data_IF_931995253075
#
_entry.id   IF_931995253075
#
_cell.length_a   1.000
_cell.length_b   1.000
_cell.length_c   1.000
_cell.angle_alpha   90.00
_cell.angle_beta   90.00
_cell.angle_gamma   90.00
#
_symmetry.space_group_name_H-M   'P 1'
#
loop_
_entity.id
_entity.type
_entity.pdbx_description
1 polymer ?
#
# COMPACT_ATOMS: atom_id res chain seq x y z
N UNK A 1 7.13 11.35 -32.24
CA UNK A 1 6.12 11.09 -31.71
C UNK A 1 6.82 9.69 -31.16
N UNK A 2 6.46 9.69 -29.70
CA UNK A 2 6.95 8.64 -28.80
C UNK A 2 5.80 7.92 -28.71
N UNK A 3 6.66 6.34 -29.41
CA UNK A 3 6.18 5.16 -29.50
C UNK A 3 4.91 4.71 -28.35
N UNK A 4 3.80 4.66 -28.83
CA UNK A 4 2.60 4.33 -27.54
C UNK A 4 3.07 2.56 -27.00
N UNK A 5 3.73 2.65 -25.86
CA UNK A 5 3.87 1.47 -25.76
C UNK A 5 2.75 0.37 -25.87
N UNK A 6 3.06 -1.00 -26.45
CA UNK A 6 2.13 -1.83 -26.10
C UNK A 6 2.31 -2.56 -25.11
N UNK A 7 1.54 -2.33 -24.05
CA UNK A 7 1.15 -2.45 -22.81
C UNK A 7 1.01 -3.92 -22.46
N UNK A 8 0.18 -4.62 -23.55
CA UNK A 8 -0.02 -6.47 -24.05
C UNK A 8 0.58 -7.09 -24.05
N UNK A 9 1.90 -6.58 -25.21
CA UNK A 9 3.35 -6.75 -25.48
C UNK A 9 4.31 -6.80 -24.43
N UNK A 10 4.23 -6.07 -23.08
CA UNK A 10 4.85 -5.84 -21.99
C UNK A 10 4.10 -6.53 -20.84
N UNK A 11 3.26 -6.34 -20.28
CA UNK A 11 3.13 -6.88 -19.46
C UNK A 11 2.06 -8.30 -19.94
N UNK A 12 2.01 -9.52 -19.25
CA UNK A 12 1.18 -10.20 -20.04
C UNK A 12 -0.11 -10.70 -19.80
N UNK A 13 -0.40 -9.95 -18.42
CA UNK A 13 -1.36 -9.81 -17.17
C UNK A 13 -2.13 -8.58 -18.55
N UNK A 14 -1.66 -7.44 -18.72
CA UNK A 14 -2.91 -6.58 -18.77
C UNK A 14 -3.99 -7.17 -19.68
N UNK A 15 -3.95 -8.41 -20.98
CA UNK A 15 -5.46 -8.43 -21.29
C UNK A 15 -6.44 -8.86 -20.42
N UNK A 16 -6.06 -9.42 -18.80
CA UNK A 16 -7.27 -9.66 -18.29
C UNK A 16 -7.60 -8.55 -17.54
N UNK A 17 -6.81 -7.32 -16.95
CA UNK A 17 -7.45 -6.39 -16.59
C UNK A 17 -8.82 -5.69 -16.87
N UNK A 18 -9.55 -5.18 -16.00
CA UNK A 18 -10.89 -3.95 -16.06
C UNK A 18 -10.85 -3.09 -15.83
N UNK A 19 -10.24 -2.36 -16.91
CA UNK A 19 -9.57 -0.78 -16.71
C UNK A 19 -10.83 -0.02 -17.29
N UNK A 20 -11.61 1.20 -15.86
CA UNK A 20 -12.32 1.95 -16.91
C UNK A 20 -11.91 3.39 -16.02
N UNK A 21 -12.80 4.49 -17.34
CA UNK A 21 -12.75 5.60 -16.57
C UNK A 21 -11.61 6.45 -17.50
N UNK A 22 -11.70 7.85 -17.63
CA UNK A 22 -11.05 8.84 -18.19
C UNK A 22 -9.52 8.69 -17.54
N UNK A 23 -8.59 9.28 -18.41
CA UNK A 23 -7.11 9.27 -17.88
C UNK A 23 -6.17 9.15 -18.98
N UNK A 24 -4.46 9.83 -18.45
CA UNK A 24 -3.70 9.98 -19.47
C UNK A 24 -3.04 8.19 -19.40
N UNK A 25 -2.39 8.23 -20.83
CA UNK A 25 -2.13 7.05 -21.49
C UNK A 25 -0.63 6.50 -20.05
N UNK A 26 -0.24 7.23 -19.41
CA UNK A 26 0.37 6.73 -18.63
C UNK A 26 0.47 6.34 -17.79
N UNK A 27 -1.18 6.48 -16.44
CA UNK A 27 -1.58 6.24 -15.95
C UNK A 27 -1.58 4.51 -15.97
N UNK A 28 -1.78 3.81 -17.43
CA UNK A 28 -1.93 2.53 -17.73
C UNK A 28 -0.78 1.73 -17.47
N UNK A 29 0.28 2.57 -17.73
CA UNK A 29 1.64 2.05 -17.53
C UNK A 29 2.50 2.50 -16.15
N UNK A 30 2.34 2.80 -14.93
CA UNK A 30 2.16 3.06 -13.86
C UNK A 30 1.55 2.02 -13.62
N UNK A 31 0.50 1.97 -13.36
CA UNK A 31 -0.38 0.54 -12.78
C UNK A 31 0.22 -0.76 -13.14
N UNK A 32 0.60 -1.20 -14.28
CA UNK A 32 1.17 -2.40 -14.96
C UNK A 32 2.92 -2.29 -14.72
N UNK A 33 3.04 -1.16 -14.19
CA UNK A 33 4.70 -1.09 -13.81
C UNK A 33 4.93 -1.62 -12.37
N UNK A 34 3.68 -0.79 -11.32
CA UNK A 34 3.33 -1.77 -10.19
C UNK A 34 2.69 -2.99 -9.68
N UNK A 35 1.92 -3.12 -10.43
CA UNK A 35 1.83 -4.59 -10.61
C UNK A 35 2.67 -5.60 -10.49
N UNK A 36 3.48 -5.40 -11.70
CA UNK A 36 5.02 -6.35 -12.26
C UNK A 36 5.69 -6.15 -11.07
N UNK A 37 5.96 -5.18 -10.19
CA UNK A 37 6.60 -4.67 -9.24
C UNK A 37 6.28 -5.27 -7.87
N UNK A 38 4.93 -5.39 -7.35
CA UNK A 38 5.09 -6.04 -6.33
C UNK A 38 4.43 -7.65 -6.57
N UNK A 39 4.17 -7.95 -7.91
CA UNK A 39 4.26 -9.44 -8.04
C UNK A 39 5.52 -9.94 -8.35
N UNK A 40 6.37 -9.25 -8.40
CA UNK A 40 8.26 -9.29 -8.91
C UNK A 40 8.96 -9.36 -7.03
N UNK A 41 8.12 -9.04 -6.16
CA UNK A 41 9.06 -8.77 -4.80
C UNK A 41 8.55 -10.51 -4.36
N UNK A 42 7.21 -11.23 -5.09
CA UNK A 42 6.99 -12.38 -4.27
C UNK A 42 8.69 -13.23 -4.78
N UNK A 43 8.75 -14.14 -3.55
CA UNK A 43 10.07 -15.44 -3.96
C UNK A 43 9.71 -16.92 -4.36
N UNK A 44 9.63 -17.29 -5.31
CA UNK A 44 9.14 -18.75 -5.67
C UNK A 44 9.53 -19.63 -4.08
N UNK A 45 8.41 -20.77 -4.00
CA UNK A 45 7.31 -21.14 -4.57
C UNK A 45 5.70 -19.94 -4.55
N UNK A 46 5.98 -19.09 -3.73
CA UNK A 46 4.99 -18.22 -3.66
C UNK A 46 4.82 -17.88 -4.93
N UNK A 47 3.49 -18.55 -5.33
CA UNK A 47 2.67 -18.00 -6.56
C UNK A 47 2.37 -16.36 -6.47
N UNK A 48 2.48 -15.34 -7.15
CA UNK A 48 2.08 -13.88 -7.29
C UNK A 48 0.30 -14.33 -6.98
N UNK A 49 -0.24 -14.00 -5.76
CA UNK A 49 -1.88 -13.99 -6.13
C UNK A 49 -2.75 -13.72 -6.62
N UNK A 50 -3.20 -14.09 -7.68
CA UNK A 50 -3.52 -13.48 -8.86
C UNK A 50 -4.98 -12.61 -8.82
N UNK A 51 -4.72 -11.41 -7.98
CA UNK A 51 -5.73 -10.41 -7.68
C UNK A 51 -6.16 -9.48 -9.22
N UNK A 52 -4.83 -9.49 -10.29
CA UNK A 52 -4.87 -8.58 -11.00
C UNK A 52 -6.27 -9.24 -12.18
N UNK A 53 -6.30 -9.54 -12.33
CA UNK A 53 -8.03 -10.47 -13.25
C UNK A 53 -8.94 -10.16 -12.19
N UNK A 54 -9.22 -10.20 -10.92
CA UNK A 54 -9.81 -10.13 -9.93
C UNK A 54 -10.34 -8.65 -9.52
N UNK A 55 -9.51 -7.95 -9.88
CA UNK A 55 -9.63 -6.48 -9.45
C UNK A 55 -10.02 -5.29 -10.47
N UNK A 56 -11.19 -4.67 -10.16
CA UNK A 56 -11.35 -3.49 -11.34
C UNK A 56 -10.52 -2.10 -11.03
N UNK A 57 -10.28 -1.87 -11.80
CA UNK A 57 -9.53 -0.60 -11.91
C UNK A 57 -9.63 0.69 -12.63
N UNK A 58 -10.58 1.83 -11.53
CA UNK A 58 -11.45 2.41 -12.28
C UNK A 58 -10.52 4.32 -11.81
N UNK A 59 -10.69 4.57 -13.22
CA UNK A 59 -10.25 5.88 -12.68
C UNK A 59 -10.98 6.86 -12.82
N UNK A 60 -11.45 8.02 -11.51
CA UNK A 60 -12.39 9.02 -11.47
C UNK A 60 -11.84 9.94 -11.01
N UNK A 61 -12.66 11.29 -10.90
CA UNK A 61 -11.69 12.62 -10.15
C UNK A 61 -12.42 12.72 -8.32
N UNK A 62 -11.84 11.84 -7.93
CA UNK A 62 -12.24 11.64 -6.62
C UNK A 62 -11.43 12.53 -5.60
N UNK A 63 -11.75 12.99 -4.22
CA UNK A 63 -11.30 14.02 -3.38
C UNK A 63 -9.72 13.27 -2.82
N UNK A 64 -9.97 12.12 -2.66
CA UNK A 64 -8.72 11.20 -2.31
C UNK A 64 -7.81 10.93 -3.07
N UNK A 65 -6.59 10.37 -3.05
CA UNK A 65 -5.76 10.26 -3.98
C UNK A 65 -6.37 8.37 -4.62
N UNK A 66 -6.47 7.63 -3.84
CA UNK A 66 -7.13 6.62 -4.39
C UNK A 66 -8.03 6.03 -3.04
N UNK A 67 -9.44 4.84 -3.48
CA UNK A 67 -9.80 4.28 -2.59
C UNK A 67 -9.95 2.50 -2.82
N UNK A 68 -10.12 1.79 -2.25
CA UNK A 68 -9.94 0.28 -2.22
C UNK A 68 -10.99 -0.06 -1.51
N UNK A 69 -11.92 -1.33 -2.17
CA UNK A 69 -12.82 -1.67 -1.79
C UNK A 69 -12.81 -3.37 -2.38
N UNK A 70 -13.36 -4.44 -1.68
CA UNK A 70 -13.16 -5.86 -2.06
C UNK A 70 -13.49 -5.73 -3.80
N UNK A 71 -12.58 -5.94 -4.49
CA UNK A 71 -12.82 -6.34 -5.84
C UNK A 71 -12.68 -5.38 -6.58
N UNK A 72 -12.26 -3.93 -6.50
CA UNK A 72 -12.25 -2.81 -7.06
C UNK A 72 -11.30 -1.35 -6.42
N UNK A 73 -10.42 -1.01 -7.08
CA UNK A 73 -9.62 -0.09 -7.03
C UNK A 73 -10.05 1.57 -7.48
N UNK A 74 -10.73 2.41 -7.12
CA UNK A 74 -11.08 3.77 -7.63
C UNK A 74 -9.34 4.89 -7.58
N UNK A 75 -8.86 4.98 -8.75
CA UNK A 75 -7.35 6.30 -8.66
C UNK A 75 -8.02 7.48 -9.32
N UNK A 76 -7.68 8.31 -8.25
CA UNK A 76 -7.49 9.69 -9.11
C UNK A 76 -6.63 10.01 -10.36
N UNK A 77 -6.61 9.96 -11.23
CA UNK A 77 -5.79 9.94 -12.48
C UNK A 77 -5.08 11.34 -12.57
N UNK A 78 -5.14 12.51 -11.54
CA UNK A 78 -4.65 14.38 -11.04
C UNK A 78 -3.62 13.28 -10.30
N UNK A 79 -3.65 12.84 -9.71
CA UNK A 79 -2.53 12.50 -8.42
C UNK A 79 -2.05 10.98 -8.50
N UNK A 80 -2.18 10.15 -9.51
CA UNK A 80 -1.14 9.16 -9.55
C UNK A 80 0.18 9.50 -9.40
N UNK A 81 0.35 8.35 -8.61
CA UNK A 81 2.15 8.00 -8.42
C UNK A 81 2.17 6.58 -8.44
N UNK A 82 3.24 6.11 -8.52
CA UNK A 82 3.94 4.42 -8.18
C UNK A 82 3.47 4.28 -6.56
N UNK A 83 3.81 5.35 -5.51
CA UNK A 83 3.33 5.01 -4.12
C UNK A 83 1.83 5.14 -3.92
N UNK A 84 0.48 5.95 -4.31
CA UNK A 84 -0.59 5.57 -4.39
C UNK A 84 -0.71 4.19 -4.85
N UNK A 85 -0.08 3.85 -5.78
CA UNK A 85 -0.98 2.83 -6.99
C UNK A 85 -0.46 1.93 -5.88
N UNK A 86 0.48 1.22 -5.69
CA UNK A 86 0.98 0.58 -4.62
C UNK A 86 0.38 0.61 -3.75
N UNK A 87 0.38 1.30 -3.01
CA UNK A 87 -0.82 1.52 -1.61
C UNK A 87 -1.97 0.65 -2.15
N UNK A 88 -2.26 1.43 -2.45
CA UNK A 88 -4.12 1.06 -2.72
C UNK A 88 -3.84 -0.44 -3.88
N UNK A 89 -3.26 -0.83 -4.06
CA UNK A 89 -2.60 -2.14 -4.95
C UNK A 89 -2.60 -3.46 -3.32
N UNK A 90 -1.57 -2.92 -2.51
CA UNK A 90 -2.25 -3.45 -0.86
C UNK A 90 -2.86 -3.46 -0.08
N UNK A 91 -3.88 -2.31 -0.22
CA UNK A 91 -5.19 -2.50 0.35
C UNK A 91 -6.24 -3.61 -0.59
N UNK A 92 -5.76 -3.69 -1.86
CA UNK A 92 -6.55 -5.21 -2.48
C UNK A 92 -6.32 -6.19 -2.41
N UNK A 93 -5.26 -6.64 -2.36
CA UNK A 93 -4.68 -7.78 -1.64
C UNK A 93 -5.29 -7.58 -0.11
N UNK A 94 -5.18 -7.23 0.66
CA UNK A 94 -5.66 -7.34 2.05
C UNK A 94 -7.08 -7.52 1.62
N UNK A 95 -7.82 -7.01 1.40
CA UNK A 95 -9.09 -6.68 0.71
C UNK A 95 -9.71 -8.26 0.48
N UNK A 96 -8.65 -8.67 -0.78
CA UNK A 96 -9.04 -10.02 -1.16
C UNK A 96 -8.50 -11.24 0.05
N UNK A 97 -8.01 -11.18 0.76
CA UNK A 97 -7.66 -12.23 1.94
C UNK A 97 -8.58 -11.26 3.38
N UNK A 98 -9.38 -10.57 2.96
CA UNK A 98 -10.52 -10.31 4.20
C UNK A 98 -10.31 -9.63 5.08
N UNK A 99 -9.25 -8.62 4.79
CA UNK A 99 -8.29 -7.73 5.78
C UNK A 99 -7.67 -8.34 7.15
N UNK A 100 -7.47 -9.72 6.75
CA UNK A 100 -6.72 -10.60 7.60
C UNK A 100 -5.20 -10.44 7.89
N UNK A 101 -4.51 -9.76 6.72
CA UNK A 101 -3.02 -9.51 6.54
C UNK A 101 -2.64 -8.28 7.72
N UNK A 102 -3.49 -7.38 7.44
CA UNK A 102 -3.48 -6.46 8.50
C UNK A 102 -3.48 -6.56 9.49
N UNK A 103 -4.97 -6.80 10.24
CA UNK A 103 -5.06 -7.25 11.54
C UNK A 103 -3.63 -8.43 12.13
N UNK A 104 -3.07 -9.28 11.40
CA UNK A 104 -2.06 -10.35 11.93
C UNK A 104 -0.73 -8.95 11.96
N UNK A 105 -0.72 -8.11 10.98
CA UNK A 105 0.49 -6.90 11.06
C UNK A 105 0.07 -6.56 12.65
N UNK A 106 -1.02 -5.84 12.83
CA UNK A 106 -1.08 -4.94 14.09
C UNK A 106 -0.96 -6.17 15.01
N UNK A 107 -1.33 -7.53 15.41
CA UNK A 107 -0.88 -7.96 16.42
C UNK A 107 0.00 -8.17 16.63
N UNK A 108 1.15 -8.60 15.69
CA UNK A 108 2.94 -8.93 16.13
C UNK A 108 3.37 -7.60 16.17
N UNK A 109 2.84 -6.57 15.51
CA UNK A 109 3.86 -5.33 15.77
C UNK A 109 3.01 -4.57 17.45
N UNK A 110 2.24 -5.27 18.19
CA UNK A 110 1.28 -4.52 19.44
C UNK A 110 0.88 -3.84 18.70
N UNK A 111 0.33 -2.99 17.57
CA UNK A 111 -0.61 -2.24 16.91
C UNK A 111 -1.81 -1.89 17.75
N UNK A 112 -2.43 -0.86 17.85
CA UNK A 112 -3.70 -0.81 18.28
C UNK A 112 -4.63 0.50 18.25
N UNK A 113 -5.99 0.36 18.33
CA UNK A 113 -6.26 2.32 18.73
C UNK A 113 -6.61 1.70 20.66
N UNK A 114 -6.04 2.79 21.39
CA UNK A 114 -6.46 2.79 23.15
C UNK A 114 -7.84 2.56 22.82
N UNK A 115 -8.72 3.54 22.38
CA UNK A 115 -9.91 3.71 22.47
C UNK A 115 -10.71 4.12 20.83
N UNK A 116 -11.00 2.95 20.52
CA UNK A 116 -11.63 3.24 18.80
C UNK A 116 -13.26 4.18 18.68
N UNK A 117 -13.97 4.31 20.27
CA UNK A 117 -14.76 4.75 20.31
C UNK A 117 -14.62 6.59 20.56
N UNK A 118 -13.42 6.50 20.83
CA UNK A 118 -13.24 7.78 21.15
C UNK A 118 -12.48 8.86 20.22
N UNK A 119 -11.80 7.59 19.43
CA UNK A 119 -11.12 8.43 18.37
C UNK A 119 -12.23 8.76 17.00
N UNK A 120 -12.97 7.85 16.98
CA UNK A 120 -14.76 8.00 16.30
C UNK A 120 -15.40 9.65 16.69
N UNK A 121 -15.08 9.81 18.06
CA UNK A 121 -15.91 11.30 18.78
C UNK A 121 -14.75 12.10 18.53
N UNK A 122 -13.95 12.49 18.47
CA UNK A 122 -12.83 13.41 18.88
C UNK A 122 -11.03 12.65 17.89
N UNK A 123 -11.37 12.93 16.18
CA UNK A 123 -10.72 11.98 15.19
C UNK A 123 -9.48 13.36 15.30
N UNK A 124 -9.26 14.61 15.70
CA UNK A 124 -8.29 15.62 15.69
C UNK A 124 -7.27 15.23 17.10
N UNK A 125 -7.73 14.78 17.95
CA UNK A 125 -7.16 14.41 19.24
C UNK A 125 -6.10 13.24 19.01
N UNK A 126 -4.66 13.52 18.86
CA UNK A 126 -3.75 12.77 18.80
C UNK A 126 -3.60 11.53 19.81
N UNK A 127 -3.96 11.36 20.91
CA UNK A 127 -4.00 10.63 21.86
C UNK A 127 -4.90 9.28 21.76
N UNK A 128 -6.58 9.68 20.91
CA UNK A 128 -7.19 8.43 20.30
C UNK A 128 -6.78 8.19 18.77
N UNK A 129 -5.56 8.82 18.16
CA UNK A 129 -4.73 8.08 17.00
C UNK A 129 -4.73 6.49 17.39
N UNK A 130 -4.33 5.50 16.22
CA UNK A 130 -4.19 4.60 16.24
C UNK A 130 -2.36 4.45 16.52
N UNK A 131 -2.54 3.69 17.92
CA UNK A 131 -1.34 3.39 18.33
C UNK A 131 -0.04 2.82 17.49
N UNK A 132 0.89 2.76 16.82
CA UNK A 132 2.16 2.35 16.26
C UNK A 132 2.72 1.45 17.57
N UNK A 133 2.60 0.11 17.99
CA UNK A 133 3.15 -0.73 18.20
C UNK A 133 4.76 -0.90 17.69
N UNK A 134 5.76 -1.79 18.79
CA UNK A 134 7.17 -1.89 17.54
C UNK A 134 7.29 -0.73 16.68
N UNK A 135 8.01 0.24 16.97
CA UNK A 135 8.01 1.32 16.32
C UNK A 135 9.32 1.24 15.71
N UNK A 136 9.38 1.56 13.94
CA UNK A 136 8.59 3.19 13.93
C UNK A 136 7.79 2.31 13.04
N UNK A 137 6.88 3.66 12.43
CA UNK A 137 5.33 3.78 11.70
C UNK A 137 6.45 4.05 10.49
N UNK A 138 5.55 3.31 9.45
CA UNK A 138 6.44 2.97 7.96
C UNK A 138 6.36 4.61 7.30
N UNK A 139 5.24 5.68 7.56
CA UNK A 139 5.59 6.78 6.58
C UNK A 139 4.98 7.75 7.12
N UNK A 140 4.59 7.54 8.78
CA UNK A 140 4.48 8.16 9.92
C UNK A 140 2.75 7.96 10.27
N UNK A 141 2.14 8.86 11.38
CA UNK A 141 0.87 8.43 11.73
C UNK A 141 -0.01 9.57 11.80
N UNK A 142 -1.18 9.58 11.55
CA UNK A 142 -2.21 10.36 10.43
C UNK A 142 -3.62 10.21 11.56
N UNK A 143 -4.72 11.26 11.43
CA UNK A 143 -5.88 10.98 12.29
C UNK A 143 -6.72 9.72 11.54
N UNK A 144 -6.18 9.49 9.93
CA UNK A 144 -7.21 8.21 9.28
C UNK A 144 -6.49 7.05 9.30
N UNK A 145 -5.26 7.30 10.27
CA UNK A 145 -4.53 5.97 10.15
C UNK A 145 -5.15 4.74 10.99
N UNK A 146 -4.84 3.77 10.36
CA UNK A 146 -5.42 2.59 10.93
C UNK A 146 -4.63 1.38 10.66
N UNK A 147 -5.13 0.13 10.93
CA UNK A 147 -4.33 -1.28 10.70
C UNK A 147 -4.30 -1.44 9.20
N UNK A 148 -5.39 -1.22 8.11
CA UNK A 148 -5.46 -1.08 6.94
C UNK A 148 -4.10 -0.59 6.36
N UNK A 149 -4.24 0.86 6.65
CA UNK A 149 -3.59 2.05 6.36
C UNK A 149 -1.41 1.48 6.83
N UNK A 150 -1.90 0.84 8.03
CA UNK A 150 -0.29 0.55 8.19
C UNK A 150 0.27 -0.89 7.49
N UNK A 151 -0.66 -1.42 7.21
CA UNK A 151 -0.47 -2.56 6.13
C UNK A 151 0.01 -2.25 4.71
N UNK A 152 -1.25 -1.15 3.86
CA UNK A 152 -0.99 -0.65 2.92
C UNK A 152 0.46 0.34 2.85
N UNK A 153 0.49 0.95 3.90
CA UNK A 153 2.06 1.86 4.01
C UNK A 153 3.35 0.45 4.09
N UNK A 154 3.15 -0.25 4.99
CA UNK A 154 4.11 -0.71 5.28
C UNK A 154 4.20 -1.47 3.52
N UNK A 155 3.50 -2.17 2.84
CA UNK A 155 4.32 -2.65 1.83
C UNK A 155 4.63 -2.11 0.80
N UNK A 156 4.32 -0.82 0.91
CA UNK A 156 4.35 0.47 -0.20
C UNK A 156 6.07 0.96 0.48
N UNK A 157 6.17 0.86 1.62
CA UNK A 157 7.47 1.56 1.97
C UNK A 157 8.49 0.36 2.01
N UNK A 158 8.15 -1.27 1.90
CA UNK A 158 9.05 -2.20 1.55
C UNK A 158 9.46 -1.78 0.05
N UNK A 159 8.79 -1.82 -0.52
CA UNK A 159 9.41 -1.70 -2.03
C UNK A 159 9.91 -0.37 -2.21
N UNK A 160 9.52 0.85 -1.95
CA UNK A 160 9.79 2.43 -1.95
C UNK A 160 10.70 2.61 -1.26
N UNK A 161 11.82 1.64 -0.45
CA UNK A 161 12.35 2.29 1.36
C UNK A 161 12.72 3.68 1.39
N UNK A 162 13.89 4.53 0.67
CA UNK A 162 14.28 5.39 0.44
C UNK A 162 12.99 6.90 0.36
N UNK A 163 11.92 6.27 -0.38
CA UNK A 163 10.52 7.27 -0.10
C UNK A 163 10.29 7.33 0.96
N UNK A 164 9.99 6.11 1.45
CA UNK A 164 9.33 6.09 3.12
C UNK A 164 10.45 6.59 3.91
N UNK A 165 12.01 6.27 4.20
CA UNK A 165 12.55 7.02 4.45
C UNK A 165 12.48 8.61 4.38
N UNK A 166 12.20 9.50 3.70
CA UNK A 166 12.14 10.44 3.33
C UNK A 166 10.52 11.02 3.97
N UNK A 167 9.32 10.63 3.79
CA UNK A 167 8.53 10.64 4.36
C UNK A 167 8.21 10.60 5.94
N UNK A 168 8.78 9.12 6.41
CA UNK A 168 9.28 9.08 7.77
C UNK A 168 9.53 10.25 8.58
N UNK A 169 10.67 10.81 7.64
CA UNK A 169 11.48 11.89 8.61
C UNK A 169 10.63 13.26 8.52
N UNK A 170 10.29 13.34 7.71
CA UNK A 170 8.99 14.62 7.03
C UNK A 170 7.93 14.71 8.26
N UNK A 171 7.91 13.62 8.70
CA UNK A 171 6.60 13.52 9.85
C UNK A 171 6.94 13.44 11.13
N UNK A 172 8.45 13.49 11.29
CA UNK A 172 8.83 13.23 12.73
C UNK A 172 9.06 11.44 13.50
N UNK A 173 9.17 10.90 12.49
CA UNK A 173 9.32 9.47 12.47
C UNK A 173 10.29 8.72 11.85
N UNK A 174 11.53 9.37 11.97
CA UNK A 174 12.88 8.89 11.43
C UNK A 174 13.09 7.49 11.76
N UNK A 175 13.28 6.63 11.42
CA UNK A 175 14.15 5.50 11.24
C UNK A 175 14.98 5.21 12.31
N UNK A 176 15.88 6.16 12.10
CA UNK A 176 17.40 6.16 12.66
C UNK A 176 17.19 6.88 14.37
N UNK A 177 15.85 7.22 14.35
CA UNK A 177 15.23 7.55 15.96
C UNK A 177 15.03 6.76 16.53
N UNK A 178 14.52 5.25 15.80
CA UNK A 178 13.92 4.11 16.66
C UNK A 178 15.27 2.91 16.23
N UNK A 179 16.08 3.43 15.91
CA UNK A 179 17.44 2.44 15.81
C UNK A 179 17.41 1.94 14.48
N UNK A 180 16.82 2.10 13.38
CA UNK A 180 16.96 1.13 12.02
C UNK A 180 17.68 2.29 11.24
N UNK A 181 18.04 2.19 10.03
CA UNK A 181 18.46 2.26 9.01
C UNK A 181 17.88 2.18 7.57
N UNK A 182 16.95 0.81 7.58
CA UNK A 182 16.19 0.63 6.31
C UNK A 182 14.99 0.15 6.85
N UNK A 183 13.96 0.52 6.33
CA UNK A 183 12.89 0.06 6.50
C UNK A 183 12.50 -1.11 6.57
N UNK A 184 13.32 -2.07 5.63
CA UNK A 184 13.68 -3.46 5.51
C UNK A 184 14.28 -3.86 7.14
N UNK A 185 14.36 -3.77 8.32
CA UNK A 185 14.92 -4.18 9.85
C UNK A 185 14.04 -3.91 10.31
N UNK A 186 13.01 -2.98 10.18
CA UNK A 186 12.05 -2.55 11.35
C UNK A 186 10.89 -4.44 11.85
N UNK A 187 10.59 -3.69 12.49
CA UNK A 187 9.59 -5.07 12.61
C UNK A 187 8.36 -5.40 11.43
N UNK A 188 8.41 -4.37 11.43
CA UNK A 188 7.04 -4.24 10.04
C UNK A 188 7.44 -4.71 8.61
N UNK A 189 8.80 -4.43 8.21
CA UNK A 189 9.68 -4.41 7.11
C UNK A 189 10.08 -6.00 7.24
N UNK A 190 10.30 -6.79 8.49
CA UNK A 190 10.54 -7.95 8.24
C UNK A 190 9.36 -9.23 8.63
N UNK A 191 8.09 -8.38 8.51
CA UNK A 191 6.78 -9.04 8.41
C UNK A 191 6.44 -8.94 7.10
N UNK A 192 6.74 -8.10 5.98
CA UNK A 192 6.09 -8.05 4.79
C UNK A 192 7.19 -8.91 3.79
N UNK A 193 8.51 -9.17 4.49
CA UNK A 193 9.66 -9.96 4.10
C UNK A 193 9.13 -11.03 3.93
N UNK A 194 8.34 -11.58 5.12
CA UNK A 194 8.11 -13.11 5.48
C UNK A 194 6.66 -13.31 4.73
N UNK A 195 5.74 -12.11 4.71
CA UNK A 195 4.40 -12.39 2.95
C UNK A 195 5.29 -12.63 1.86
N UNK A 196 5.83 -12.13 1.66
CA UNK A 196 6.54 -12.48 -0.07
C UNK A 196 7.82 -13.35 -0.01
N UNK A 197 8.43 -14.31 1.05
CA UNK A 197 8.84 -15.80 1.05
C UNK A 197 8.24 -16.51 1.33
N UNK A 198 6.91 -16.66 2.21
CA UNK A 198 6.02 -17.38 2.28
C UNK A 198 4.93 -17.10 2.92
N UNK A 199 4.00 -16.66 2.06
CA UNK A 199 3.13 -16.23 1.99
C UNK A 199 1.86 -16.82 0.83
#
# INVERSE_FOLDING_TARGET
>A
MRNAIDLAATYDFYPQMDIKGDRPPAADEILCSCIQKLQQAFVTPVLPFDWVGAVKYEFEDIKQLGLTYKGRIVFNPRFLTEWTTVHELAHAWDAANNWLISDILRKETHSRFTFPWLHKMFPDKKLFWYHVGSPPAPCGVGKNFTAKEDFAESVTAYLFPEVARGKASKKGFSYAYNGYIHFHDTPRGQFIHSLFRNG
#
